data_IF_522732831544
#
_entry.id   IF_522732831544
#
_cell.length_a   1.000
_cell.length_b   1.000
_cell.length_c   1.000
_cell.angle_alpha   90.00
_cell.angle_beta   90.00
_cell.angle_gamma   90.00
#
_symmetry.space_group_name_H-M   'P 1'
#
loop_
_entity.id
_entity.type
_entity.pdbx_description
1 polymer ?
#
# COMPACT_ATOMS: atom_id res chain seq x y z
N UNK A 1 7.43 -11.59 -20.42
CA UNK A 1 6.91 -10.31 -20.93
C UNK A 1 7.09 -9.63 -19.36
N UNK A 2 7.31 -8.37 -19.33
CA UNK A 2 7.12 -7.82 -18.05
C UNK A 2 5.62 -7.02 -18.66
N UNK A 3 4.81 -6.60 -17.13
CA UNK A 3 3.58 -5.85 -16.80
C UNK A 3 4.32 -5.04 -15.86
N UNK A 4 4.03 -3.73 -15.95
CA UNK A 4 3.64 -2.37 -15.50
C UNK A 4 2.09 -2.20 -14.57
N UNK A 5 1.79 -1.87 -13.52
CA UNK A 5 0.68 -1.32 -12.77
C UNK A 5 1.11 -0.17 -12.45
N UNK A 6 -0.09 0.69 -11.61
CA UNK A 6 -0.12 1.89 -11.05
C UNK A 6 -0.97 1.13 -9.85
N UNK A 7 -0.96 1.80 -9.00
CA UNK A 7 -1.91 1.63 -8.11
C UNK A 7 -1.95 3.31 -7.25
N UNK A 8 -2.99 3.93 -6.77
CA UNK A 8 -3.05 4.95 -6.26
C UNK A 8 -4.19 4.62 -4.55
N UNK A 9 -4.17 5.04 -3.66
CA UNK A 9 -5.01 5.07 -2.61
C UNK A 9 -5.29 6.46 -1.68
N UNK A 10 -6.10 6.81 -1.00
CA UNK A 10 -6.31 8.13 -0.08
C UNK A 10 -7.48 7.41 0.81
N UNK A 11 -6.97 7.92 2.20
CA UNK A 11 -8.01 7.84 3.89
C UNK A 11 -7.43 8.90 3.96
N UNK A 12 -8.85 9.12 4.78
CA UNK A 12 -8.96 10.08 5.73
C UNK A 12 -8.42 10.67 6.98
N UNK A 13 -7.75 11.49 7.76
CA UNK A 13 -7.28 11.66 8.77
C UNK A 13 -7.73 11.79 10.09
N UNK A 14 -8.52 11.00 10.55
CA UNK A 14 -9.02 10.89 12.00
C UNK A 14 -8.44 10.45 13.16
N UNK A 15 -9.22 11.39 14.47
CA UNK A 15 -9.08 11.07 15.89
C UNK A 15 -9.72 9.32 16.14
N UNK A 16 -8.61 8.85 16.81
CA UNK A 16 -9.11 7.55 17.68
C UNK A 16 -8.62 6.53 16.90
N UNK A 17 -7.79 6.69 15.66
CA UNK A 17 -7.33 5.61 14.93
C UNK A 17 -5.88 5.41 14.86
N UNK A 18 -5.45 4.23 14.74
CA UNK A 18 -3.77 4.28 14.68
C UNK A 18 -3.74 4.43 13.36
N UNK A 19 -2.26 4.95 13.36
CA UNK A 19 -1.85 4.89 11.81
C UNK A 19 -0.75 4.03 11.42
N UNK A 20 -1.27 3.26 10.26
CA UNK A 20 -0.79 2.20 9.89
C UNK A 20 -0.38 2.26 8.47
N UNK A 21 0.78 2.83 8.22
CA UNK A 21 1.69 2.56 7.03
C UNK A 21 2.87 1.47 6.56
N UNK A 22 2.63 0.86 5.30
CA UNK A 22 3.40 -0.26 5.10
C UNK A 22 3.47 -1.35 6.24
N UNK A 23 2.31 -1.35 7.28
CA UNK A 23 2.35 -2.37 8.51
C UNK A 23 2.95 -1.86 9.28
N UNK A 24 3.45 -1.22 9.28
CA UNK A 24 4.23 -0.25 10.47
C UNK A 24 3.04 0.72 11.19
N UNK A 25 2.98 0.82 12.52
CA UNK A 25 2.02 1.76 13.46
C UNK A 25 2.85 2.54 13.89
N UNK A 26 2.66 3.73 13.30
CA UNK A 26 3.46 5.27 13.66
C UNK A 26 2.37 5.38 14.63
N UNK A 27 3.26 6.10 15.62
CA UNK A 27 2.70 7.28 16.84
C UNK A 27 2.11 8.22 15.81
N UNK A 28 0.93 8.94 16.56
CA UNK A 28 0.38 10.38 16.09
C UNK A 28 -0.88 10.68 16.45
N UNK A 29 -1.40 11.74 16.55
CA UNK A 29 -2.23 11.99 16.87
C UNK A 29 -3.38 11.88 16.31
N UNK A 30 -3.49 11.51 14.82
CA UNK A 30 -4.63 11.18 14.03
C UNK A 30 -4.23 9.78 13.52
N UNK A 31 -4.88 9.48 13.20
CA UNK A 31 -4.86 7.73 11.77
C UNK A 31 -5.85 7.43 11.01
N UNK A 32 -5.45 6.95 10.11
CA UNK A 32 -6.71 6.75 8.79
C UNK A 32 -7.92 5.89 8.82
N UNK A 33 -8.76 6.41 8.52
CA UNK A 33 -10.16 5.61 8.73
C UNK A 33 -10.46 5.04 7.55
N UNK A 34 -10.83 3.80 7.64
CA UNK A 34 -11.09 2.92 6.84
C UNK A 34 -12.14 1.79 7.61
N UNK A 35 -12.21 0.59 6.38
CA UNK A 35 -13.07 -0.68 6.90
C UNK A 35 -11.90 -1.23 7.59
N UNK A 36 -10.64 -1.57 6.69
CA UNK A 36 -9.85 -2.82 7.18
C UNK A 36 -8.86 -1.66 7.88
N UNK A 37 -7.41 -1.74 8.24
CA UNK A 37 -6.61 -1.06 9.19
C UNK A 37 -6.35 0.37 8.24
N UNK A 38 -6.71 0.46 6.88
CA UNK A 38 -6.53 1.85 6.37
C UNK A 38 -4.99 2.08 5.88
N UNK A 39 -4.29 1.36 5.76
CA UNK A 39 -3.14 1.13 5.51
C UNK A 39 -2.99 1.91 3.97
N UNK A 40 -3.45 2.91 3.67
CA UNK A 40 -3.16 3.29 2.34
C UNK A 40 -2.00 3.00 1.38
N UNK A 41 -0.76 3.06 1.65
CA UNK A 41 0.74 2.38 0.96
C UNK A 41 0.08 0.87 0.58
N UNK A 42 -0.04 0.25 1.37
CA UNK A 42 -0.20 -1.29 1.11
C UNK A 42 -1.36 -1.64 0.09
N UNK A 43 -2.51 -0.57 0.47
CA UNK A 43 -3.67 -0.88 -0.71
C UNK A 43 -3.31 -0.33 -2.06
N UNK A 44 -2.43 0.97 -1.95
CA UNK A 44 -1.88 1.21 -2.89
C UNK A 44 -1.17 0.35 -3.89
N UNK A 45 -0.12 -0.52 -3.29
CA UNK A 45 0.44 -1.47 -3.82
C UNK A 45 0.03 -2.99 -4.26
N UNK A 46 -1.05 -3.07 -3.52
CA UNK A 46 -2.42 -4.17 -3.98
C UNK A 46 -2.82 -3.87 -5.71
N UNK A 47 -3.37 -2.64 -5.33
CA UNK A 47 -3.87 -2.15 -6.37
C UNK A 47 -2.69 -2.30 -7.68
N UNK A 48 -1.31 -1.58 -7.63
CA UNK A 48 -0.77 -2.03 -8.63
C UNK A 48 -0.32 -2.75 -9.16
N UNK A 49 -0.39 -4.37 -8.40
CA UNK A 49 0.07 -5.49 -8.45
C UNK A 49 -1.19 -5.99 -9.43
N UNK A 50 -2.36 -5.95 -9.24
CA UNK A 50 -3.47 -6.48 -9.27
C UNK A 50 -3.66 -5.84 -10.87
N UNK A 51 -3.33 -4.47 -10.98
CA UNK A 51 -3.87 -3.67 -12.59
C UNK A 51 -2.54 -4.33 -13.31
N UNK A 52 -1.55 -4.60 -13.05
CA UNK A 52 -0.22 -5.21 -13.53
C UNK A 52 -0.65 -6.26 -14.46
N UNK A 53 -1.48 -7.31 -13.08
CA UNK A 53 -1.64 -8.60 -14.27
C UNK A 53 -3.28 -8.52 -14.64
N UNK A 54 -4.21 -7.33 -15.05
CA UNK A 54 -5.21 -7.00 -15.57
C UNK A 54 -6.26 -8.00 -14.28
N UNK A 55 -6.22 -8.32 -13.45
CA UNK A 55 -7.24 -9.33 -12.10
C UNK A 55 -7.74 -7.93 -11.76
N UNK A 56 -8.23 -6.70 -12.18
CA UNK A 56 -9.03 -5.87 -11.47
C UNK A 56 -8.06 -5.04 -10.13
N UNK A 57 -9.22 -4.86 -8.81
CA UNK A 57 -8.69 -3.65 -8.02
C UNK A 57 -9.32 -4.23 -6.68
N UNK A 58 -8.76 -3.78 -5.61
CA UNK A 58 -8.86 -4.56 -4.12
C UNK A 58 -10.18 -4.21 -3.72
N UNK A 59 -10.98 -3.74 -4.33
CA UNK A 59 -12.07 -3.56 -4.21
C UNK A 59 -13.19 -4.75 -4.54
N UNK A 60 -12.66 -4.80 -5.73
CA UNK A 60 -13.59 -6.04 -6.25
C UNK A 60 -13.15 -7.53 -5.66
N UNK A 61 -11.97 -7.79 -4.92
CA UNK A 61 -11.49 -9.38 -4.02
C UNK A 61 -11.82 -9.03 -2.82
N UNK A 62 -11.71 -7.75 -1.98
CA UNK A 62 -11.95 -7.43 -0.59
C UNK A 62 -13.19 -6.64 -0.85
N UNK A 63 -14.57 -6.76 -0.73
CA UNK A 63 -14.98 -5.53 -0.53
C UNK A 63 -15.02 -4.93 0.69
N UNK A 64 -15.57 -3.48 0.83
CA UNK A 64 -15.36 -3.04 1.87
C UNK A 64 -16.74 -2.98 3.12
N UNK A 65 -17.94 -3.58 2.48
CA UNK A 65 -18.60 -3.91 2.70
C UNK A 65 -19.41 -5.54 3.29
N UNK A 66 -17.69 -6.45 3.00
CA UNK A 66 -17.45 -7.66 3.95
C UNK A 66 -17.40 -8.10 5.07
N UNK A 67 -18.18 -7.98 5.79
CA UNK A 67 -17.90 -8.34 7.20
C UNK A 67 -16.75 -9.18 8.13
N UNK A 68 -16.50 -9.79 7.08
CA UNK A 68 -14.79 -10.79 6.46
C UNK A 68 -13.73 -9.68 7.11
N UNK A 69 -14.00 -8.56 6.40
CA UNK A 69 -12.42 -7.79 6.18
C UNK A 69 -12.72 -6.75 7.06
N UNK A 70 -13.49 -6.66 8.10
CA UNK A 70 -13.38 -5.25 8.98
C UNK A 70 -12.49 -5.62 9.69
N UNK A 71 -11.34 -4.68 9.90
CA UNK A 71 -10.26 -4.16 10.37
C UNK A 71 -9.04 -4.88 10.35
N UNK A 72 -8.90 -5.84 9.03
CA UNK A 72 -8.76 -6.51 8.46
C UNK A 72 -6.44 -6.01 7.75
N UNK A 73 -5.75 -6.86 8.89
CA UNK A 73 -4.35 -6.80 8.20
C UNK A 73 -3.82 -6.43 6.96
N UNK A 74 -3.96 -5.37 6.17
CA UNK A 74 -3.36 -5.46 4.45
C UNK A 74 -2.52 -5.90 4.73
N UNK A 75 -1.58 -6.57 5.28
CA UNK A 75 -0.09 -6.85 5.08
C UNK A 75 -0.70 -8.67 4.58
N UNK A 76 -1.72 -9.09 5.59
CA UNK A 76 -2.17 -10.47 5.43
C UNK A 76 -2.88 -10.35 3.67
N UNK A 77 -3.75 -9.52 3.69
CA UNK A 77 -4.83 -9.04 2.45
C UNK A 77 -3.68 -9.03 0.94
N UNK A 78 -2.18 -8.43 1.42
CA UNK A 78 -0.92 -8.55 0.57
C UNK A 78 -0.61 -9.55 -0.09
N UNK A 79 -0.49 -9.91 0.94
CA UNK A 79 -0.04 -11.80 0.63
C UNK A 79 -0.59 -12.73 0.12
N UNK A 80 -2.36 -12.48 0.01
CA UNK A 80 -3.41 -13.12 -0.40
C UNK A 80 -3.20 -12.73 -2.14
N UNK A 81 -2.71 -11.30 -1.93
CA UNK A 81 -2.97 -11.08 -3.86
C UNK A 81 -1.73 -11.43 -4.15
N UNK A 82 -0.51 -11.44 -4.10
CA UNK A 82 0.75 -12.02 -4.12
C UNK A 82 0.58 -13.46 -4.74
N UNK A 83 -0.15 -14.46 -3.65
CA UNK A 83 -0.48 -15.77 -3.67
C UNK A 83 -1.05 -15.94 -5.22
N UNK A 84 -2.16 -15.23 -5.32
CA UNK A 84 -3.03 -15.33 -6.60
C UNK A 84 -2.40 -15.17 -7.74
N UNK A 85 -1.00 -13.91 -7.90
CA UNK A 85 -0.16 -13.37 -8.79
C UNK A 85 0.68 -14.45 -9.19
N UNK A 86 0.99 -15.57 -8.04
CA UNK A 86 2.23 -16.38 -8.06
C UNK A 86 1.52 -17.35 -9.12
N UNK A 87 0.15 -18.15 -8.39
CA UNK A 87 -0.83 -18.77 -8.83
C UNK A 87 -1.10 -18.66 -10.81
N UNK A 88 -0.92 -17.78 -11.26
CA UNK A 88 -1.48 -17.66 -12.28
C UNK A 88 0.09 -16.88 -13.20
N UNK A 89 0.97 -17.22 -12.49
CA UNK A 89 2.59 -17.63 -13.15
C UNK A 89 3.40 -16.35 -13.44
N UNK A 90 3.04 -15.32 -12.18
CA UNK A 90 3.52 -13.76 -12.22
C UNK A 90 4.56 -13.89 -11.04
N UNK A 91 5.58 -13.48 -11.29
CA UNK A 91 6.79 -13.16 -10.20
C UNK A 91 6.76 -11.35 -9.93
N UNK A 92 7.06 -11.31 -9.14
CA UNK A 92 7.36 -9.48 -8.92
C UNK A 92 8.96 -8.94 -9.46
N UNK A 93 8.83 -8.15 -10.09
CA UNK A 93 10.12 -7.54 -10.64
C UNK A 93 10.86 -6.96 -9.73
N UNK A 94 10.09 -5.74 -9.24
CA UNK A 94 10.61 -4.04 -8.45
C UNK A 94 9.09 -3.38 -8.10
N UNK A 95 9.19 -2.68 -6.99
CA UNK A 95 7.81 -2.09 -6.61
C UNK A 95 8.74 -0.27 -6.36
N UNK A 96 7.83 0.79 -6.72
CA UNK A 96 8.30 2.05 -6.17
C UNK A 96 7.30 2.85 -5.39
N UNK A 97 7.64 3.45 -4.40
CA UNK A 97 6.08 3.83 -3.97
C UNK A 97 6.65 5.21 -3.66
N UNK A 98 5.47 6.50 -3.74
CA UNK A 98 5.43 7.78 -2.86
C UNK A 98 4.12 7.70 -1.99
N UNK A 99 4.64 8.10 -0.73
CA UNK A 99 3.78 8.59 0.41
C UNK A 99 3.77 9.93 0.44
N UNK A 100 2.39 10.35 0.23
CA UNK A 100 2.23 12.08 0.43
C UNK A 100 1.59 12.38 1.62
N UNK A 101 2.20 13.12 2.68
CA UNK A 101 1.66 13.20 3.87
C UNK A 101 2.41 14.39 4.27
N UNK A 102 1.57 15.14 4.62
CA UNK A 102 2.22 16.95 5.97
C UNK A 102 2.54 16.41 6.43
N UNK A 103 2.56 15.69 7.72
CA UNK A 103 2.55 14.28 8.97
C UNK A 103 2.49 13.39 9.34
N UNK A 104 3.12 12.89 10.01
CA UNK A 104 4.30 13.11 10.81
C UNK A 104 5.77 12.84 9.78
N UNK A 105 6.61 12.62 10.52
CA UNK A 105 7.37 12.43 9.33
C UNK A 105 7.93 11.22 9.04
N UNK A 106 8.05 10.80 8.02
CA UNK A 106 8.16 9.13 7.32
C UNK A 106 9.49 8.60 7.53
N UNK A 107 10.21 9.12 7.48
CA UNK A 107 11.67 9.01 6.97
C UNK A 107 12.25 8.25 8.05
N UNK A 108 11.91 7.73 9.44
CA UNK A 108 12.57 6.90 10.50
C UNK A 108 11.64 5.79 10.15
N UNK A 109 10.95 5.28 9.50
CA UNK A 109 9.53 3.90 9.45
C UNK A 109 10.12 3.63 8.33
N UNK A 110 10.55 4.31 7.24
CA UNK A 110 10.71 3.41 5.38
C UNK A 110 11.60 2.28 5.68
N UNK A 111 12.74 2.09 6.48
CA UNK A 111 13.17 0.85 6.37
C UNK A 111 12.33 -0.64 6.96
N UNK A 112 11.71 -0.06 7.89
CA UNK A 112 10.55 -0.93 8.08
C UNK A 112 9.82 -1.20 6.99
N UNK A 113 9.01 -0.55 6.60
CA UNK A 113 8.21 -0.45 5.55
C UNK A 113 8.56 -1.32 4.46
N UNK A 114 9.92 -0.88 4.08
CA UNK A 114 10.50 -1.78 2.57
C UNK A 114 10.77 -3.19 3.34
N UNK A 115 10.87 -3.43 4.53
CA UNK A 115 11.02 -5.12 4.81
C UNK A 115 10.02 -5.58 4.87
N UNK A 116 9.05 -5.23 5.43
CA UNK A 116 7.34 -5.86 6.14
C UNK A 116 7.08 -5.54 3.91
N UNK A 117 7.17 -5.40 3.39
CA UNK A 117 6.61 -5.08 1.94
C UNK A 117 6.80 -6.21 1.59
N UNK A 118 8.58 -6.45 1.27
CA UNK A 118 9.75 -7.31 0.74
C UNK A 118 9.16 -8.89 1.02
N UNK A 119 9.28 -8.74 2.59
CA UNK A 119 8.62 -10.24 3.03
C UNK A 119 7.55 -10.55 2.31
N UNK A 120 6.40 -9.64 2.56
CA UNK A 120 5.23 -10.17 1.72
C UNK A 120 5.24 -10.17 0.83
N UNK A 121 5.69 -9.68 -0.56
CA UNK A 121 6.08 -9.80 -1.84
C UNK A 121 7.10 -11.20 -2.14
N UNK A 122 7.63 -11.65 -1.27
CA UNK A 122 8.78 -12.82 -1.59
C UNK A 122 9.97 -12.13 -2.07
N UNK A 123 10.65 -11.10 -1.94
CA UNK A 123 11.62 -10.76 -3.02
C UNK A 123 12.60 -9.83 -1.69
N UNK A 124 13.54 -9.23 -2.49
CA UNK A 124 14.53 -8.98 -1.72
C UNK A 124 14.40 -7.05 -1.43
N UNK A 125 14.81 -7.16 -0.46
CA UNK A 125 14.58 -5.30 0.19
C UNK A 125 14.88 -4.77 -0.63
N UNK A 126 16.26 -4.42 -1.66
CA UNK A 126 16.51 -4.12 -2.72
C UNK A 126 15.54 -3.69 -4.20
N UNK A 127 14.70 -4.29 -3.98
CA UNK A 127 13.93 -4.09 -5.03
C UNK A 127 12.43 -3.41 -4.68
N UNK A 128 12.45 -2.87 -3.59
CA UNK A 128 11.20 -2.62 -2.95
C UNK A 128 11.60 -0.64 -2.16
N UNK A 129 11.26 0.19 -3.66
CA UNK A 129 11.59 1.56 -2.83
C UNK A 129 10.18 2.29 -2.73
N UNK A 130 10.60 3.01 -1.28
CA UNK A 130 9.41 3.88 -0.45
C UNK A 130 10.15 5.07 -0.56
N UNK A 131 9.27 5.99 -0.89
CA UNK A 131 9.62 7.43 -0.62
C UNK A 131 9.13 8.48 -0.02
N UNK A 132 8.62 9.30 0.78
CA UNK A 132 7.47 10.20 1.32
C UNK A 132 7.71 11.75 1.10
N UNK A 133 6.65 12.40 0.93
CA UNK A 133 7.11 14.12 0.69
C UNK A 133 5.78 14.43 1.15
N UNK A 134 5.80 16.07 1.19
CA UNK A 134 4.75 16.65 1.34
C UNK A 134 4.75 17.07 -0.13
N UNK A 135 3.36 17.98 0.27
CA UNK A 135 2.74 18.19 -0.76
C UNK A 135 2.77 19.92 -0.70
N UNK A 136 3.91 20.49 0.31
CA UNK A 136 4.31 21.95 0.31
C UNK A 136 3.04 22.66 1.30
N UNK A 137 2.17 21.75 1.99
CA UNK A 137 0.93 22.63 2.29
C UNK A 137 -0.38 22.50 1.71
N UNK A 138 -0.21 22.23 0.44
CA UNK A 138 -1.35 22.50 -0.97
C UNK A 138 -2.31 21.20 -0.88
N UNK A 139 -3.31 21.21 -1.01
CA UNK A 139 -4.18 20.18 -1.00
C UNK A 139 -4.88 19.92 0.36
N UNK A 140 -5.56 18.60 0.01
CA UNK A 140 -6.03 17.71 1.15
C UNK A 140 -5.05 17.28 1.85
N UNK A 141 -3.95 16.63 1.49
CA UNK A 141 -2.93 16.06 2.20
C UNK A 141 -2.03 17.38 2.65
N UNK A 142 -1.45 18.64 2.41
CA UNK A 142 -0.89 19.31 2.73
C UNK A 142 -2.17 20.09 4.02
N UNK A 143 -3.18 20.17 4.16
CA UNK A 143 -4.18 20.76 5.15
C UNK A 143 -4.10 19.10 6.32
N UNK A 144 -3.67 18.58 6.00
CA UNK A 144 -3.74 17.15 6.62
C UNK A 144 -4.85 16.76 7.26
N UNK A 145 -5.85 16.38 5.87
CA UNK A 145 -7.29 16.05 6.14
C UNK A 145 -6.94 14.42 5.33
N UNK A 146 -5.97 14.13 4.71
CA UNK A 146 -5.86 12.67 4.34
C UNK A 146 -4.19 12.42 4.00
N UNK A 147 -3.78 11.05 4.22
CA UNK A 147 -2.55 10.56 3.31
C UNK A 147 -3.22 10.05 2.36
N UNK A 148 -2.04 9.78 0.84
CA UNK A 148 -2.32 9.50 -0.06
C UNK A 148 -1.50 8.71 -0.33
N UNK A 149 -0.92 7.47 -1.29
CA UNK A 149 -0.19 6.88 -1.88
C UNK A 149 -0.23 6.44 -3.09
N UNK A 150 1.18 6.25 -4.26
CA UNK A 150 0.92 5.98 -5.16
C UNK A 150 1.92 4.54 -5.37
N UNK A 151 1.64 3.79 -6.18
CA UNK A 151 2.61 2.37 -6.31
C UNK A 151 2.68 2.87 -7.76
N UNK A 152 3.83 2.14 -7.84
CA UNK A 152 4.42 1.42 -9.62
C UNK A 152 5.19 0.41 -9.02
N UNK A 153 4.74 -0.91 -10.14
CA UNK A 153 5.01 -2.02 -9.99
C UNK A 153 5.32 -2.76 -11.44
N UNK A 154 6.92 -2.96 -11.42
CA UNK A 154 6.82 -4.23 -12.76
C UNK A 154 7.01 -5.82 -12.33
N UNK A 155 5.67 -6.46 -12.80
CA UNK A 155 5.64 -8.29 -12.65
C UNK A 155 6.40 -8.59 -14.04
N UNK A 156 6.70 -10.13 -14.17
CA UNK A 156 6.66 -10.82 -14.82
C UNK A 156 5.53 -12.08 -15.15
N UNK A 157 5.53 -12.34 -16.07
CA UNK A 157 5.07 -13.54 -16.72
C UNK A 157 5.50 -14.50 -17.03
N UNK A 158 5.83 -15.54 -16.15
CA UNK A 158 6.75 -16.71 -16.46
C UNK A 158 6.25 -17.57 -17.78
N UNK A 159 7.21 -18.37 -18.57
CA UNK A 159 6.61 -18.94 -20.12
C UNK A 159 6.51 -20.03 -19.37
#
# INVERSE_FOLDING_TARGET
MMHIGHGYDVHRLVRGRRLILGGVDIPHETGLLGHSDADVLTHAVMDALLGAAAMGDIGQLFPDKDPAFAGANSLALLREVVARLHAEGYTVGNLDCTVLAQAPKLAPHIAQMRCNLAQCMDVDVDRISIKATTEEGLGFTGAREGIAAHAVVLIEKQA
#
